data_IF_665888462519
#
_entry.id   IF_665888462519
#
_cell.length_a   1.000
_cell.length_b   1.000
_cell.length_c   1.000
_cell.angle_alpha   90.00
_cell.angle_beta   90.00
_cell.angle_gamma   90.00
#
_symmetry.space_group_name_H-M   'P 1'
#
loop_
_entity.id
_entity.type
_entity.pdbx_description
1 polymer ?
#
# COMPACT_ATOMS: atom_id res chain seq x y z
N UNK A 1 -42.70 10.39 -9.87
CA UNK A 1 -41.92 9.67 -11.15
C UNK A 1 -41.08 8.41 -10.18
N UNK A 2 -40.93 7.77 -10.61
CA UNK A 2 -40.17 6.53 -9.87
C UNK A 2 -38.86 6.49 -10.86
N UNK A 3 -38.17 6.37 -9.83
CA UNK A 3 -36.86 5.58 -10.67
C UNK A 3 -36.41 3.98 -9.70
N UNK A 4 -36.32 3.47 -10.45
CA UNK A 4 -35.93 1.87 -9.84
C UNK A 4 -34.43 2.04 -9.60
N UNK A 5 -34.07 0.92 -8.58
CA UNK A 5 -33.05 0.50 -8.12
C UNK A 5 -32.53 -0.47 -9.29
N UNK A 6 -31.58 -0.41 -9.26
CA UNK A 6 -30.43 -1.80 -10.54
C UNK A 6 -29.63 -2.44 -9.26
N UNK A 7 -29.92 -3.35 -8.81
CA UNK A 7 -28.86 -4.74 -7.78
C UNK A 7 -28.53 -5.62 -8.73
N UNK A 8 -27.45 -5.61 -8.81
CA UNK A 8 -26.12 -6.78 -9.47
C UNK A 8 -25.77 -8.07 -8.55
N UNK A 9 -26.22 -8.70 -8.75
CA UNK A 9 -25.23 -9.66 -7.71
C UNK A 9 -24.09 -10.13 -8.27
N UNK A 10 -22.71 -10.10 -7.52
CA UNK A 10 -21.78 -10.69 -7.92
C UNK A 10 -21.11 -12.00 -7.07
N UNK A 11 -21.49 -12.97 -7.80
CA UNK A 11 -21.65 -14.34 -7.63
C UNK A 11 -20.13 -14.96 -7.03
N UNK A 12 -20.48 -15.65 -5.50
CA UNK A 12 -18.98 -16.50 -5.01
C UNK A 12 -18.41 -17.42 -6.11
N UNK A 13 -17.42 -17.40 -5.92
CA UNK A 13 -16.21 -17.88 -6.86
C UNK A 13 -15.71 -19.36 -5.93
N UNK A 14 -16.28 -19.96 -5.59
CA UNK A 14 -15.55 -21.20 -4.98
C UNK A 14 -14.60 -22.28 -6.03
N UNK A 15 -12.96 -22.18 -6.00
CA UNK A 15 -12.25 -23.19 -6.10
C UNK A 15 -11.49 -23.58 -5.19
N UNK A 16 -11.25 -24.86 -5.01
CA UNK A 16 -10.68 -25.82 -3.98
C UNK A 16 -9.28 -26.46 -5.03
N UNK A 17 -8.35 -26.15 -4.53
CA UNK A 17 -7.52 -27.32 -4.37
C UNK A 17 -6.71 -27.46 -6.03
N UNK A 18 -5.16 -27.62 -5.49
CA UNK A 18 -4.26 -28.62 -5.88
C UNK A 18 -2.78 -28.01 -6.72
N UNK A 19 -1.73 -27.83 -6.79
CA UNK A 19 -0.73 -28.35 -7.88
C UNK A 19 0.10 -26.94 -8.48
N UNK A 20 1.01 -26.75 -7.93
CA UNK A 20 1.71 -26.31 -8.74
C UNK A 20 3.39 -27.15 -8.88
N UNK A 21 3.64 -27.96 -9.66
CA UNK A 21 5.10 -28.34 -10.37
C UNK A 21 5.93 -27.11 -10.00
N UNK A 22 7.53 -27.38 -9.51
CA UNK A 22 8.78 -26.64 -9.53
C UNK A 22 9.30 -26.88 -10.79
N UNK A 23 8.63 -26.10 -11.73
CA UNK A 23 9.63 -26.20 -13.34
C UNK A 23 10.91 -25.33 -12.84
N UNK A 24 11.67 -25.90 -12.90
CA UNK A 24 13.09 -25.62 -12.83
C UNK A 24 13.38 -25.64 -14.60
N UNK A 25 13.42 -24.37 -15.43
CA UNK A 25 13.78 -24.22 -16.46
C UNK A 25 15.39 -23.83 -16.69
N UNK A 26 16.08 -24.98 -16.70
CA UNK A 26 17.43 -24.51 -16.91
C UNK A 26 17.93 -23.48 -18.36
N UNK A 27 17.61 -22.68 -18.10
CA UNK A 27 18.33 -21.83 -19.60
C UNK A 27 19.89 -22.21 -19.69
N UNK A 28 20.15 -22.95 -20.45
CA UNK A 28 21.50 -23.11 -21.32
C UNK A 28 21.67 -21.74 -22.09
N UNK A 29 22.64 -20.77 -22.44
CA UNK A 29 22.95 -19.68 -22.81
C UNK A 29 23.62 -20.24 -24.41
N UNK A 30 22.66 -20.61 -25.12
CA UNK A 30 23.24 -20.64 -26.52
C UNK A 30 24.20 -19.43 -27.14
N UNK A 31 26.01 -19.36 -27.03
CA UNK A 31 26.57 -18.41 -27.18
C UNK A 31 26.80 -18.60 -29.37
N UNK A 32 26.44 -17.92 -30.02
CA UNK A 32 26.52 -18.30 -30.70
C UNK A 32 27.94 -17.75 -31.32
N UNK A 33 28.59 -18.20 -31.93
CA UNK A 33 30.37 -17.34 -32.36
C UNK A 33 29.72 -17.32 -33.78
N UNK A 34 29.66 -16.14 -34.72
CA UNK A 34 30.08 -15.80 -35.98
C UNK A 34 31.30 -15.24 -36.01
N UNK A 35 31.98 -16.65 -36.40
CA UNK A 35 33.44 -16.58 -36.78
C UNK A 35 33.52 -15.10 -38.29
N UNK A 36 33.64 -13.87 -38.43
CA UNK A 36 34.14 -13.45 -39.39
C UNK A 36 35.50 -13.57 -39.35
N UNK A 37 35.89 -14.10 -41.25
CA UNK A 37 36.75 -14.36 -41.75
C UNK A 37 37.64 -12.92 -41.98
N UNK A 38 38.70 -12.67 -41.31
CA UNK A 38 39.73 -12.06 -41.11
C UNK A 38 40.83 -12.36 -41.33
N UNK A 39 41.86 -11.36 -42.56
CA UNK A 39 42.96 -11.70 -43.42
C UNK A 39 44.27 -12.07 -42.16
N UNK A 40 45.01 -13.08 -42.32
CA UNK A 40 46.27 -13.75 -41.71
C UNK A 40 47.53 -12.44 -41.83
N UNK A 41 47.66 -11.32 -40.70
CA UNK A 41 49.36 -11.12 -40.81
C UNK A 41 48.86 -10.31 -38.94
N UNK A 42 49.12 -10.86 -38.53
CA UNK A 42 49.79 -10.99 -37.02
C UNK A 42 49.09 -11.41 -36.10
N UNK A 43 49.62 -12.73 -35.25
CA UNK A 43 49.51 -13.06 -34.58
C UNK A 43 49.03 -12.79 -33.13
N UNK A 44 47.97 -12.18 -33.15
CA UNK A 44 47.20 -11.35 -32.15
C UNK A 44 46.74 -12.62 -31.41
N UNK A 45 47.24 -12.96 -29.78
CA UNK A 45 47.23 -13.96 -29.09
C UNK A 45 46.33 -13.76 -27.81
N UNK A 46 45.07 -12.73 -28.27
CA UNK A 46 44.08 -12.03 -27.81
C UNK A 46 42.90 -13.13 -27.26
N UNK A 47 42.52 -14.33 -27.85
CA UNK A 47 41.62 -14.89 -28.04
C UNK A 47 41.55 -16.30 -26.64
N UNK A 48 42.49 -16.53 -26.42
CA UNK A 48 43.10 -17.58 -25.65
C UNK A 48 42.53 -17.09 -23.88
N UNK A 49 42.93 -15.43 -23.99
CA UNK A 49 42.99 -15.29 -22.44
C UNK A 49 41.03 -14.79 -21.82
N UNK A 50 39.97 -14.66 -22.93
CA UNK A 50 39.20 -14.66 -22.70
C UNK A 50 37.98 -16.30 -22.31
N UNK A 51 38.39 -17.37 -22.94
CA UNK A 51 38.37 -18.50 -22.91
C UNK A 51 38.64 -18.42 -21.04
N UNK A 52 39.58 -18.55 -20.41
CA UNK A 52 40.17 -18.92 -19.83
C UNK A 52 39.32 -18.37 -18.51
N UNK A 53 39.07 -16.76 -18.31
CA UNK A 53 38.18 -16.48 -17.43
C UNK A 53 36.92 -16.66 -17.53
N UNK A 54 36.39 -17.66 -18.60
CA UNK A 54 34.93 -17.79 -18.96
C UNK A 54 34.66 -18.84 -18.13
N UNK A 55 35.86 -19.94 -18.22
CA UNK A 55 35.50 -21.35 -17.66
C UNK A 55 35.94 -21.34 -15.72
N UNK A 56 37.01 -20.11 -15.63
CA UNK A 56 37.10 -19.86 -14.40
C UNK A 56 35.48 -19.71 -13.46
N UNK A 57 34.97 -18.78 -13.98
CA UNK A 57 33.39 -18.55 -13.40
C UNK A 57 32.53 -19.38 -13.27
N UNK A 58 32.47 -20.36 -14.20
CA UNK A 58 31.72 -21.33 -14.53
C UNK A 58 31.85 -22.84 -13.34
N UNK A 59 33.35 -23.08 -13.14
CA UNK A 59 33.82 -23.54 -12.24
C UNK A 59 33.60 -23.12 -10.53
N UNK A 60 33.69 -21.71 -10.46
CA UNK A 60 33.56 -21.23 -9.37
C UNK A 60 31.62 -21.26 -8.99
N UNK A 61 30.39 -21.52 -9.57
CA UNK A 61 29.18 -21.18 -9.83
C UNK A 61 28.73 -22.94 -9.32
N UNK A 62 29.75 -23.85 -9.88
CA UNK A 62 29.61 -25.26 -9.04
C UNK A 62 29.67 -25.75 -8.15
N UNK A 63 30.72 -25.15 -7.44
CA UNK A 63 31.36 -25.44 -6.42
C UNK A 63 30.75 -24.55 -5.20
N UNK A 64 29.40 -23.93 -5.12
CA UNK A 64 28.26 -23.40 -4.09
C UNK A 64 27.93 -24.95 -3.72
N UNK A 65 28.26 -25.34 -2.62
CA UNK A 65 27.55 -26.35 -1.82
C UNK A 65 25.83 -26.35 -1.42
N UNK A 66 25.07 -26.60 -2.66
CA UNK A 66 23.55 -26.48 -2.39
C UNK A 66 23.05 -26.92 -0.72
N UNK A 67 23.31 -26.18 -0.01
CA UNK A 67 23.31 -26.70 1.47
C UNK A 67 21.82 -27.20 1.95
N UNK A 68 20.99 -28.01 1.51
CA UNK A 68 19.69 -29.18 1.49
C UNK A 68 19.90 -29.24 3.19
N UNK A 69 19.53 -28.17 3.81
CA UNK A 69 19.03 -28.42 5.28
C UNK A 69 18.66 -29.77 5.26
N UNK A 70 18.28 -30.68 6.23
CA UNK A 70 17.94 -31.51 6.40
C UNK A 70 15.91 -31.50 6.61
N UNK A 71 15.49 -32.10 6.54
CA UNK A 71 13.71 -32.16 6.04
C UNK A 71 13.25 -32.73 7.52
N UNK A 72 13.91 -31.77 8.50
CA UNK A 72 13.19 -31.27 9.97
C UNK A 72 11.69 -31.74 9.82
N UNK A 73 11.16 -32.67 10.08
CA UNK A 73 9.13 -32.79 10.92
C UNK A 73 8.91 -31.60 10.33
N UNK A 74 7.99 -31.42 9.10
CA UNK A 74 6.73 -30.45 8.32
C UNK A 74 5.90 -31.07 9.51
N UNK A 75 6.18 -31.14 10.69
CA UNK A 75 4.79 -30.33 11.82
C UNK A 75 4.76 -28.62 10.45
N UNK A 76 3.95 -28.81 10.07
CA UNK A 76 3.38 -27.14 9.48
C UNK A 76 2.43 -26.32 10.61
N UNK A 77 3.17 -26.28 11.64
CA UNK A 77 3.14 -24.88 12.32
C UNK A 77 2.57 -24.14 11.09
N UNK A 78 1.40 -23.95 10.97
CA UNK A 78 0.39 -22.82 10.17
C UNK A 78 0.64 -21.78 11.32
N UNK A 79 1.82 -20.99 11.10
CA UNK A 79 1.68 -19.49 11.78
C UNK A 79 0.43 -19.33 10.89
N UNK A 80 -0.60 -19.22 12.24
CA UNK A 80 -1.64 -18.39 11.61
C UNK A 80 -1.29 -16.93 11.74
N UNK A 81 -0.61 -16.33 10.75
CA UNK A 81 -0.40 -14.87 10.51
C UNK A 81 -0.99 -14.15 11.57
N UNK A 82 -0.96 -13.30 12.83
CA UNK A 82 -1.69 -13.13 13.57
C UNK A 82 -2.31 -11.70 13.00
N UNK A 83 -3.18 -11.38 12.46
CA UNK A 83 -3.97 -10.27 12.38
C UNK A 83 -3.35 -9.26 13.03
N UNK A 84 -3.11 -8.00 12.12
CA UNK A 84 -2.25 -7.26 12.58
C UNK A 84 -3.87 -6.20 13.18
N UNK A 85 -3.69 -5.76 13.90
CA UNK A 85 -4.85 -4.90 14.74
C UNK A 85 -3.83 -3.42 14.99
N UNK A 86 -4.54 -1.88 14.54
CA UNK A 86 -3.81 -1.37 15.05
C UNK A 86 -4.61 -0.01 15.39
N UNK A 87 -4.74 0.55 16.11
CA UNK A 87 -6.08 2.05 16.42
C UNK A 87 -5.46 2.91 15.58
N UNK A 88 -7.26 3.53 14.98
CA UNK A 88 -7.29 4.42 14.12
C UNK A 88 -7.33 5.79 15.02
N UNK A 89 -6.48 6.71 14.55
CA UNK A 89 -6.51 8.17 15.20
C UNK A 89 -6.26 9.14 14.54
N UNK A 90 -6.59 10.20 14.40
CA UNK A 90 -6.30 11.58 13.65
C UNK A 90 -5.36 12.27 15.02
N UNK A 91 -4.78 13.66 14.31
CA UNK A 91 -3.85 14.14 14.69
C UNK A 91 -4.41 15.59 14.05
N UNK A 92 -4.54 16.87 15.15
CA UNK A 92 -4.83 17.98 14.62
C UNK A 92 -3.48 19.08 15.71
N UNK A 93 -2.94 19.46 14.20
CA UNK A 93 -2.20 20.37 14.18
C UNK A 93 -1.90 21.97 14.57
N UNK A 94 -1.60 22.61 14.99
CA UNK A 94 -2.12 24.28 15.59
C UNK A 94 -3.36 24.30 15.03
N UNK A 95 -4.01 23.48 16.03
CA UNK A 95 -5.82 23.74 16.27
C UNK A 95 -6.15 25.61 16.67
N UNK A 96 -6.51 26.01 15.68
CA UNK A 96 -7.44 27.30 15.63
C UNK A 96 -6.68 28.50 15.30
N UNK A 97 -5.58 28.02 14.43
CA UNK A 97 -4.58 28.87 13.68
C UNK A 97 -4.84 28.61 11.96
N UNK A 98 -4.86 29.33 11.33
CA UNK A 98 -4.50 29.61 9.86
C UNK A 98 -3.55 28.89 9.08
N UNK A 99 -3.13 28.05 10.13
CA UNK A 99 -1.63 26.72 9.76
C UNK A 99 -2.48 25.13 10.35
N UNK A 100 -3.19 25.17 10.86
CA UNK A 100 -3.93 24.19 11.36
C UNK A 100 -4.05 23.10 10.09
N UNK A 101 -3.75 21.78 10.69
CA UNK A 101 -3.38 20.69 9.75
C UNK A 101 -3.92 19.48 10.15
N UNK A 102 -4.63 18.54 9.22
CA UNK A 102 -5.34 17.61 10.07
C UNK A 102 -4.45 16.00 9.39
N UNK A 103 -4.49 14.99 10.10
CA UNK A 103 -3.37 13.60 9.80
C UNK A 103 -4.13 12.32 10.34
N UNK A 104 -3.99 11.69 9.20
CA UNK A 104 -4.80 10.10 9.47
C UNK A 104 -3.80 9.84 10.32
N UNK A 105 -3.43 9.09 11.49
CA UNK A 105 -2.44 7.72 11.97
C UNK A 105 -3.31 6.94 12.18
N UNK A 106 -2.60 5.69 11.74
CA UNK A 106 -2.86 4.48 12.05
C UNK A 106 -1.52 3.66 12.79
N UNK A 107 -2.23 3.10 14.04
CA UNK A 107 -0.99 2.01 15.55
C UNK A 107 -0.84 3.73 15.91
N UNK A 108 0.41 3.52 16.30
CA UNK A 108 1.71 4.58 17.18
C UNK A 108 2.86 5.06 16.72
N UNK A 109 2.75 5.21 15.20
CA UNK A 109 3.83 5.38 14.67
C UNK A 109 3.52 5.71 12.91
N UNK A 110 2.63 5.15 12.33
CA UNK A 110 2.39 5.93 10.80
C UNK A 110 1.28 6.69 10.51
N UNK A 111 1.86 7.98 10.43
CA UNK A 111 0.82 9.37 10.06
C UNK A 111 0.66 9.17 8.83
N UNK A 112 -0.19 9.92 8.30
CA UNK A 112 -0.64 10.10 6.91
C UNK A 112 -1.19 11.40 6.43
N UNK A 113 -0.70 11.84 5.52
CA UNK A 113 -1.17 13.34 5.26
C UNK A 113 -0.98 13.85 4.05
N UNK A 114 -1.66 15.15 3.55
CA UNK A 114 -1.39 15.69 2.14
C UNK A 114 -0.98 16.84 2.73
N UNK A 115 -0.08 16.92 1.64
CA UNK A 115 0.84 18.45 2.09
C UNK A 115 0.66 19.62 1.11
N UNK A 116 0.82 20.64 1.07
CA UNK A 116 0.38 21.45 0.28
C UNK A 116 1.07 21.16 -1.36
N UNK A 117 -0.01 21.52 -2.12
CA UNK A 117 0.06 20.56 -3.59
C UNK A 117 -0.24 19.40 -3.87
N UNK A 118 -1.39 18.85 -3.17
CA UNK A 118 -1.73 17.45 -2.82
C UNK A 118 -0.75 16.30 -2.78
N UNK A 119 0.54 16.76 -2.49
CA UNK A 119 1.64 15.38 -2.04
C UNK A 119 1.04 14.71 -0.65
N UNK A 120 0.79 13.40 -1.22
CA UNK A 120 0.12 12.69 0.01
C UNK A 120 1.99 11.20 0.52
N UNK A 121 2.04 12.25 1.69
CA UNK A 121 2.97 11.58 2.47
C UNK A 121 2.60 10.59 3.78
N UNK A 122 3.91 9.24 3.92
CA UNK A 122 3.53 9.12 5.14
C UNK A 122 4.73 9.02 6.06
N UNK A 123 4.20 9.23 7.81
CA UNK A 123 5.52 9.73 8.24
C UNK A 123 5.63 9.40 8.95
N UNK A 124 6.60 8.94 10.07
CA UNK A 124 7.21 8.45 11.74
C UNK A 124 6.68 9.32 12.69
N UNK A 125 5.35 8.98 13.53
CA UNK A 125 5.05 9.60 13.99
C UNK A 125 5.46 9.57 15.71
N UNK A 126 5.55 10.48 16.18
CA UNK A 126 6.55 10.50 17.96
C UNK A 126 5.19 9.86 18.74
N UNK A 127 5.68 9.04 19.27
CA UNK A 127 5.07 8.64 20.09
C UNK A 127 4.86 9.35 21.76
N UNK A 128 5.55 10.41 22.00
CA UNK A 128 5.68 10.92 22.95
C UNK A 128 4.63 11.93 23.22
N UNK A 129 3.98 11.97 21.69
CA UNK A 129 2.83 13.17 21.24
C UNK A 129 1.54 12.23 20.97
N UNK A 130 1.44 11.09 21.95
CA UNK A 130 0.06 10.24 21.67
C UNK A 130 -1.15 11.11 22.64
N UNK A 131 -0.75 11.78 23.34
CA UNK A 131 -1.77 12.38 23.89
C UNK A 131 -2.49 13.77 23.47
N UNK A 132 -1.85 14.11 22.02
CA UNK A 132 -1.80 15.00 20.95
C UNK A 132 -2.95 14.62 20.18
N UNK A 133 -3.30 12.47 20.10
CA UNK A 133 -4.08 12.14 19.10
C UNK A 133 -5.44 12.34 19.65
N UNK A 134 -6.64 12.45 18.86
CA UNK A 134 -7.79 11.89 18.95
C UNK A 134 -8.36 10.83 18.04
N UNK A 135 -8.71 9.91 19.48
CA UNK A 135 -9.36 8.53 19.68
C UNK A 135 -10.66 8.59 18.41
N UNK A 136 -10.41 8.27 17.08
CA UNK A 136 -11.50 7.65 16.49
C UNK A 136 -12.26 6.82 16.56
N UNK A 137 -12.44 5.93 18.05
CA UNK A 137 -12.93 4.70 18.32
C UNK A 137 -13.23 3.60 17.75
N UNK A 138 -12.37 3.16 16.44
CA UNK A 138 -11.97 2.05 15.33
C UNK A 138 -10.40 1.70 15.95
N UNK A 139 -10.80 0.30 15.03
CA UNK A 139 -9.32 -0.41 14.91
C UNK A 139 -9.46 -0.48 13.37
N UNK A 140 -8.18 -0.49 12.48
CA UNK A 140 -8.02 -1.03 11.22
C UNK A 140 -7.24 -2.78 11.76
N UNK A 141 -7.80 -3.60 10.76
CA UNK A 141 -7.85 -4.95 11.23
C UNK A 141 -7.22 -5.21 9.71
N UNK A 142 -5.94 -5.57 9.56
CA UNK A 142 -5.10 -6.25 8.66
C UNK A 142 -4.90 -8.10 8.79
N UNK A 143 -5.51 -8.48 7.62
CA UNK A 143 -5.02 -10.08 7.80
C UNK A 143 -3.69 -10.15 7.95
N UNK A 144 -2.26 -9.48 7.83
CA UNK A 144 -1.14 -9.97 7.79
C UNK A 144 -0.42 -8.36 7.63
N UNK A 145 0.96 -8.43 7.59
CA UNK A 145 1.83 -7.36 7.92
C UNK A 145 2.29 -6.96 6.09
N UNK A 146 2.01 -7.79 4.93
CA UNK A 146 2.47 -7.64 3.92
C UNK A 146 1.03 -6.63 3.58
N UNK A 147 -0.30 -7.07 3.54
CA UNK A 147 -1.78 -6.61 3.85
C UNK A 147 -1.41 -5.51 3.98
N UNK A 148 -0.75 -5.13 5.61
CA UNK A 148 -1.01 -3.16 5.62
C UNK A 148 0.18 -2.37 5.58
N UNK A 149 1.23 -2.89 4.77
CA UNK A 149 2.55 -2.62 4.16
C UNK A 149 1.50 -1.88 2.53
N UNK A 150 0.91 -3.14 1.61
CA UNK A 150 0.29 -2.48 0.83
C UNK A 150 -0.70 -1.29 1.22
N UNK A 151 -1.39 -1.48 2.09
CA UNK A 151 -2.19 -0.48 2.27
C UNK A 151 -2.12 0.71 2.61
N UNK A 152 -0.62 0.76 3.08
CA UNK A 152 -0.19 2.32 3.64
C UNK A 152 0.23 2.81 2.47
N UNK A 153 0.56 2.11 1.52
CA UNK A 153 1.15 2.56 0.28
C UNK A 153 0.10 3.15 -0.49
N UNK A 154 -0.99 2.76 -0.67
CA UNK A 154 -2.05 2.31 -1.30
C UNK A 154 -2.74 4.21 -0.86
N UNK A 155 -2.71 4.25 0.32
CA UNK A 155 -3.11 5.62 1.13
C UNK A 155 -2.19 6.86 0.88
N UNK A 156 -1.00 6.26 0.35
CA UNK A 156 -0.34 8.11 -0.36
C UNK A 156 -0.52 7.34 -1.79
N UNK A 157 -1.17 6.87 -2.44
CA UNK A 157 -0.25 6.33 -3.86
C UNK A 157 -1.76 6.93 -5.05
N UNK A 158 -1.75 7.13 -6.03
CA UNK A 158 -1.99 7.77 -7.60
C UNK A 158 -3.81 7.56 -7.24
N UNK A 159 -4.32 6.77 -6.65
CA UNK A 159 -5.71 6.69 -6.93
C UNK A 159 -6.49 7.50 -5.84
N UNK A 160 -6.05 7.56 -4.69
CA UNK A 160 -6.75 8.28 -3.15
C UNK A 160 -6.06 9.66 -3.83
N UNK A 161 -4.84 10.32 -4.18
CA UNK A 161 -4.64 11.53 -4.99
C UNK A 161 -5.36 11.69 -6.17
N UNK A 162 -6.03 10.88 -6.76
CA UNK A 162 -7.00 11.26 -8.06
C UNK A 162 -8.34 11.80 -7.56
N UNK A 163 -8.86 11.16 -6.54
CA UNK A 163 -10.01 11.52 -5.72
C UNK A 163 -9.84 12.56 -5.09
N UNK A 164 -8.67 13.34 -5.01
CA UNK A 164 -8.37 14.37 -4.09
C UNK A 164 -8.44 15.69 -5.25
N UNK A 165 -7.67 14.90 -6.08
CA UNK A 165 -7.45 16.34 -7.30
C UNK A 165 -8.42 16.43 -8.20
N UNK A 166 -9.65 15.95 -7.67
CA UNK A 166 -11.00 15.82 -8.78
C UNK A 166 -11.82 17.17 -7.88
N UNK A 167 -11.97 17.94 -6.73
CA UNK A 167 -12.02 18.87 -6.00
C UNK A 167 -11.00 19.84 -5.83
N UNK A 168 -11.13 20.87 -6.34
CA UNK A 168 -10.43 21.80 -6.41
C UNK A 168 -9.79 22.71 -4.96
N UNK A 169 -11.26 22.81 -4.53
CA UNK A 169 -11.08 23.44 -2.36
C UNK A 169 -10.80 21.71 -1.48
N UNK A 170 -10.15 20.68 -2.40
CA UNK A 170 -9.94 19.73 -1.41
C UNK A 170 -8.50 19.90 -0.96
N UNK A 171 -8.63 19.06 0.39
CA UNK A 171 -7.32 20.29 1.45
C UNK A 171 -7.02 18.88 2.49
N UNK A 172 -6.09 18.79 3.24
CA UNK A 172 -6.26 17.49 3.97
C UNK A 172 -7.36 17.16 4.97
N UNK A 173 -8.13 17.68 5.16
CA UNK A 173 -9.28 17.37 5.88
C UNK A 173 -10.04 16.36 5.05
N UNK A 174 -10.34 16.31 4.01
CA UNK A 174 -10.50 15.97 2.91
C UNK A 174 -10.23 14.36 2.95
N UNK A 175 -8.76 14.61 2.46
CA UNK A 175 -7.48 13.49 2.61
C UNK A 175 -8.01 12.32 3.37
N UNK A 176 -8.19 12.96 5.10
CA UNK A 176 -8.65 12.16 6.03
C UNK A 176 -9.89 11.66 5.84
N UNK A 177 -11.00 12.08 4.94
CA UNK A 177 -11.94 11.57 4.64
C UNK A 177 -11.99 10.16 3.73
N UNK A 178 -11.19 10.27 2.77
CA UNK A 178 -11.06 9.66 1.59
C UNK A 178 -10.43 8.50 2.08
N UNK A 179 -9.39 9.12 3.19
CA UNK A 179 -8.62 7.16 3.45
C UNK A 179 -9.19 6.89 4.41
N UNK A 180 -10.25 7.31 5.19
CA UNK A 180 -11.54 6.54 6.00
C UNK A 180 -12.26 5.63 5.43
N UNK A 181 -12.91 6.63 4.21
CA UNK A 181 -13.44 5.75 3.44
C UNK A 181 -12.64 4.63 2.72
N UNK A 182 -11.57 4.55 2.08
CA UNK A 182 -10.90 3.78 1.61
C UNK A 182 -10.51 2.32 2.65
N UNK A 183 -10.10 2.72 3.82
CA UNK A 183 -10.34 1.67 5.09
C UNK A 183 -11.57 1.09 5.00
N UNK A 184 -12.56 1.41 4.99
CA UNK A 184 -14.10 1.46 5.37
C UNK A 184 -14.13 0.49 4.17
N UNK A 185 -14.29 0.66 2.49
CA UNK A 185 -14.80 0.38 1.78
C UNK A 185 -14.17 -1.23 1.80
N UNK A 186 -12.72 -1.45 1.89
CA UNK A 186 -12.38 -2.83 1.89
C UNK A 186 -12.23 -3.01 2.91
N UNK A 187 -13.25 -2.98 4.24
CA UNK A 187 -13.21 -3.76 5.14
C UNK A 187 -12.31 -3.76 6.20
N UNK A 188 -11.21 -2.96 6.57
CA UNK A 188 -10.09 -2.41 7.13
C UNK A 188 -10.83 -2.41 8.87
N UNK A 189 -11.89 -1.19 8.34
CA UNK A 189 -12.68 -0.81 9.66
C UNK A 189 -13.54 -1.18 9.56
N UNK A 190 -14.60 -1.49 10.87
CA UNK A 190 -16.15 -1.67 10.88
C UNK A 190 -16.25 -1.53 12.45
N UNK A 191 -16.88 -0.01 12.49
CA UNK A 191 -17.99 0.75 12.04
C UNK A 191 -17.30 1.92 11.52
N UNK A 192 -17.80 2.60 10.28
CA UNK A 192 -16.99 3.58 10.06
C UNK A 192 -17.05 4.85 11.06
N UNK A 193 -15.71 5.52 11.91
CA UNK A 193 -15.70 6.51 12.89
C UNK A 193 -16.35 7.33 12.75
N UNK A 194 -17.51 7.50 13.87
CA UNK A 194 -18.72 8.38 14.25
C UNK A 194 -17.84 9.73 14.74
N UNK A 195 -16.71 9.43 15.85
CA UNK A 195 -15.75 10.12 16.05
C UNK A 195 -15.49 11.52 14.78
N UNK A 196 -14.68 11.32 14.10
CA UNK A 196 -14.69 11.56 12.73
C UNK A 196 -15.82 12.69 12.10
N UNK A 197 -16.92 11.47 12.04
CA UNK A 197 -18.22 12.23 10.96
C UNK A 197 -19.09 13.25 12.46
N UNK A 198 -18.56 13.52 13.29
CA UNK A 198 -18.92 14.39 14.65
C UNK A 198 -18.22 15.46 13.63
N UNK A 199 -16.90 15.90 14.05
CA UNK A 199 -15.56 16.79 14.13
C UNK A 199 -15.85 16.99 12.55
N UNK A 200 -16.11 16.22 11.51
CA UNK A 200 -15.83 16.67 10.19
C UNK A 200 -17.63 17.78 10.08
N UNK A 201 -18.35 16.79 9.94
CA UNK A 201 -20.00 17.62 10.28
C UNK A 201 -19.90 18.99 10.80
N UNK A 202 -19.58 19.04 11.57
CA UNK A 202 -19.73 20.07 12.94
C UNK A 202 -18.58 21.76 12.88
N UNK A 203 -17.52 20.93 12.06
CA UNK A 203 -16.29 21.74 12.53
C UNK A 203 -15.64 22.07 10.76
N UNK A 204 -15.76 21.26 9.66
CA UNK A 204 -14.82 21.38 8.90
C UNK A 204 -16.32 21.74 7.56
N UNK A 205 -17.16 20.88 7.35
CA UNK A 205 -18.29 20.99 6.17
C UNK A 205 -18.81 22.46 6.29
N UNK A 206 -19.08 23.12 7.27
CA UNK A 206 -19.51 25.02 7.77
C UNK A 206 -18.30 25.33 7.39
N UNK A 207 -17.11 25.11 7.69
CA UNK A 207 -16.11 25.96 7.20
C UNK A 207 -15.82 26.12 6.01
N UNK A 208 -16.12 24.93 5.24
CA UNK A 208 -15.56 24.62 3.85
C UNK A 208 -16.72 25.44 3.00
N UNK A 209 -17.81 25.01 2.86
CA UNK A 209 -18.50 26.03 2.56
C UNK A 209 -19.10 27.66 2.62
N UNK A 210 -18.36 28.02 3.50
CA UNK A 210 -17.79 29.25 4.32
C UNK A 210 -16.97 29.97 2.91
N UNK A 211 -16.14 29.13 3.13
CA UNK A 211 -14.96 29.31 1.73
C UNK A 211 -15.04 28.99 0.65
N UNK A 212 -15.67 28.68 0.01
CA UNK A 212 -15.93 28.06 -1.00
C UNK A 212 -17.45 28.19 -1.61
N UNK A 213 -18.28 27.99 -0.64
CA UNK A 213 -19.69 28.50 -1.02
C UNK A 213 -20.79 27.30 -0.97
N UNK A 214 -21.84 26.92 -0.97
CA UNK A 214 -22.72 25.72 -0.61
C UNK A 214 -22.80 24.76 -1.70
N UNK A 215 -22.09 24.91 -2.74
CA UNK A 215 -22.33 24.08 -4.20
C UNK A 215 -20.98 22.78 -4.10
N UNK A 216 -20.21 22.82 -3.10
CA UNK A 216 -19.38 21.58 -2.98
C UNK A 216 -19.21 20.69 -1.81
N UNK A 217 -20.74 20.61 -0.79
CA UNK A 217 -20.95 20.54 0.39
C UNK A 217 -21.72 18.45 -0.12
N UNK A 218 -21.05 17.61 0.29
CA UNK A 218 -21.81 16.57 0.51
C UNK A 218 -21.15 16.05 2.08
N UNK A 219 -22.30 16.29 3.16
CA UNK A 219 -22.57 16.39 4.61
C UNK A 219 -22.32 14.69 4.23
N UNK A 220 -21.27 14.25 5.29
CA UNK A 220 -21.08 12.68 5.43
C UNK A 220 -22.49 12.09 6.01
N UNK A 221 -22.94 11.10 4.99
CA UNK A 221 -24.43 11.05 5.38
C UNK A 221 -23.79 9.34 5.61
N UNK A 222 -23.48 8.76 6.73
CA UNK A 222 -23.33 6.96 6.74
C UNK A 222 -24.73 6.59 6.97
N UNK A 223 -24.94 6.11 5.49
CA UNK A 223 -25.82 5.29 5.71
C UNK A 223 -25.78 3.80 6.63
N UNK A 224 -26.25 3.99 7.64
CA UNK A 224 -26.78 2.54 8.72
C UNK A 224 -27.28 1.58 8.17
N UNK A 225 -26.15 0.91 7.14
CA UNK A 225 -26.85 -0.19 6.35
C UNK A 225 -26.78 -1.22 7.35
N UNK A 226 -27.71 -1.73 8.66
CA UNK A 226 -27.76 -2.58 9.51
C UNK A 226 -28.24 -4.21 8.52
#
# INVERSE_FOLDING_TARGET
MLAEYLIFPREAFTHSSAGSLAIFASLTPVVFFRSTVSNPSSPDMRPFQSFLLFTLVWIWTSLLPVSASPIGDNSIHIRTGSQVKLPVKFRRFKQGTNEEHWMLVIGTANGFHEIAGHKLEEFNYDPREASKLIDLGCEAVFPDSATKEKVFKELVGAELKKEMDADPNSNCMDYVKAGLWYLHDHGYIKPFPKTFTDIYNKEYAPLKAKLFGAHHDQAIIVSEHH
#
